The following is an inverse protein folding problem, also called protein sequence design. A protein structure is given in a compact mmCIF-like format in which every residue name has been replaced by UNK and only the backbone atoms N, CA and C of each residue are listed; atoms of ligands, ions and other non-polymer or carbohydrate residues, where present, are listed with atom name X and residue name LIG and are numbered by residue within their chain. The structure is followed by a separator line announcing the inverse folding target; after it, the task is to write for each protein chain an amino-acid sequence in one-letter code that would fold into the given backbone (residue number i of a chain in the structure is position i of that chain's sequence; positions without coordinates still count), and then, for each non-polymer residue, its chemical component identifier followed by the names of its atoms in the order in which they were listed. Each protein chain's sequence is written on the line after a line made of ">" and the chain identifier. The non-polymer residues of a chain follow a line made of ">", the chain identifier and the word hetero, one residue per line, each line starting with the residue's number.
data_IF_695974939733
#
_entry.id   IF_695974939733
#
_cell.length_a   1.000
_cell.length_b   1.000
_cell.length_c   1.000
_cell.angle_alpha   90.00
_cell.angle_beta   90.00
_cell.angle_gamma   90.00
#
_symmetry.space_group_name_H-M   'P 1'
#
loop_
_entity.id
_entity.type
_entity.pdbx_description
1 polymer ?
#
# COMPACT_ATOMS: atom_id res chain seq x y z
N UNK A 1 10.81 2.20 -14.73
CA UNK A 1 10.96 1.21 -13.27
C UNK A 1 11.71 0.03 -13.09
N UNK A 2 11.88 -0.68 -12.01
CA UNK A 2 12.38 -2.18 -12.28
C UNK A 2 11.36 -3.09 -11.64
N UNK A 3 10.92 -3.92 -12.46
CA UNK A 3 10.02 -5.16 -11.91
C UNK A 3 9.99 -6.04 -11.59
N UNK A 4 11.62 -6.23 -11.62
CA UNK A 4 12.03 -8.02 -10.57
C UNK A 4 11.92 -8.25 -9.64
N UNK A 5 10.88 -7.50 -8.72
CA UNK A 5 10.14 -8.26 -7.37
C UNK A 5 8.52 -8.29 -8.10
N UNK A 6 8.40 -8.08 -9.34
CA UNK A 6 6.93 -7.80 -9.80
C UNK A 6 6.60 -9.72 -10.14
N UNK A 7 5.68 -10.26 -9.89
CA UNK A 7 5.18 -12.05 -9.70
C UNK A 7 4.07 -11.81 -10.82
N UNK A 8 3.93 -12.95 -11.33
CA UNK A 8 2.62 -13.02 -12.21
C UNK A 8 1.89 -14.37 -11.28
N UNK A 9 0.62 -13.92 -10.77
CA UNK A 9 0.23 -15.00 -9.73
C UNK A 9 -1.17 -15.60 -10.30
N UNK A 10 -0.59 -16.79 -10.26
CA UNK A 10 -1.92 -18.20 -10.71
C UNK A 10 -3.05 -18.57 -10.02
N UNK A 11 -4.18 -18.22 -10.44
CA UNK A 11 -5.44 -18.47 -9.92
C UNK A 11 -6.54 -17.13 -8.97
N UNK A 12 -5.51 -16.09 -9.23
CA UNK A 12 -5.75 -14.47 -9.06
C UNK A 12 -6.01 -13.27 -10.40
N UNK A 13 -7.19 -13.01 -10.71
CA UNK A 13 -7.65 -12.32 -11.66
C UNK A 13 -6.41 -10.70 -11.54
N UNK A 14 -5.97 -10.05 -12.28
CA UNK A 14 -5.46 -8.86 -12.31
C UNK A 14 -6.60 -7.94 -11.84
N UNK A 15 -6.28 -7.07 -10.98
CA UNK A 15 -7.68 -6.10 -10.62
C UNK A 15 -7.36 -5.49 -11.77
N UNK A 16 -8.30 -4.44 -11.92
CA UNK A 16 -8.92 -3.38 -12.77
C UNK A 16 -10.17 -2.51 -12.29
N UNK A 17 -10.53 -1.56 -12.93
CA UNK A 17 -11.44 -0.40 -12.76
C UNK A 17 -11.71 0.02 -13.98
N UNK A 18 -13.37 0.24 -13.83
CA UNK A 18 -13.89 1.21 -14.72
C UNK A 18 -14.26 2.43 -14.38
N UNK A 19 -14.44 3.01 -15.10
CA UNK A 19 -14.46 4.92 -14.45
C UNK A 19 -15.78 5.18 -15.82
N UNK A 20 -16.52 5.49 -15.12
CA UNK A 20 -17.95 6.08 -15.82
C UNK A 20 -17.68 7.56 -15.64
N UNK A 21 -18.13 8.54 -16.90
CA UNK A 21 -18.18 9.43 -16.91
C UNK A 21 -19.09 10.35 -17.64
N UNK A 22 -19.43 11.22 -17.23
CA UNK A 22 -21.12 11.62 -17.39
C UNK A 22 -20.96 13.41 -18.33
N UNK A 23 -21.74 13.60 -19.07
CA UNK A 23 -21.54 14.61 -19.83
C UNK A 23 -21.04 15.92 -18.73
N UNK A 24 -21.58 15.81 -17.72
CA UNK A 24 -21.68 17.06 -16.78
C UNK A 24 -20.00 16.63 -15.86
N UNK A 25 -19.17 15.84 -16.38
CA UNK A 25 -18.18 15.43 -16.17
C UNK A 25 -17.79 14.67 -14.64
N UNK A 26 -19.25 14.27 -14.12
CA UNK A 26 -19.06 14.13 -13.15
C UNK A 26 -18.71 12.34 -13.21
N UNK A 27 -18.26 11.67 -12.40
CA UNK A 27 -18.40 10.06 -12.83
C UNK A 27 -18.01 9.21 -11.34
N UNK A 28 -18.26 7.65 -11.65
CA UNK A 28 -18.24 6.97 -10.32
C UNK A 28 -17.21 5.97 -10.94
N UNK A 29 -16.02 5.08 -10.46
CA UNK A 29 -15.24 4.63 -10.50
C UNK A 29 -15.58 3.04 -9.58
N UNK A 30 -15.77 2.19 -10.52
CA UNK A 30 -16.21 0.99 -10.04
C UNK A 30 -14.51 0.02 -10.10
N UNK A 31 -14.56 -0.76 -8.81
CA UNK A 31 -13.43 -1.43 -9.07
C UNK A 31 -13.67 -3.08 -8.55
N UNK A 32 -13.02 -3.61 -9.46
CA UNK A 32 -12.74 -5.11 -9.76
C UNK A 32 -11.70 -5.71 -9.43
N UNK A 33 -11.13 -5.92 -7.72
CA UNK A 33 -10.21 -6.26 -6.69
C UNK A 33 -10.16 -7.20 -5.75
N UNK A 34 -11.32 -8.13 -6.34
CA UNK A 34 -11.74 -9.02 -5.16
C UNK A 34 -10.61 -9.93 -5.73
N UNK A 35 -10.02 -11.32 -5.01
CA UNK A 35 -9.25 -12.15 -5.52
C UNK A 35 -7.99 -11.96 -6.05
N UNK A 36 -7.50 -10.60 -5.63
CA UNK A 36 -6.34 -9.55 -6.64
C UNK A 36 -5.33 -10.32 -6.28
N UNK A 37 -3.98 -10.69 -7.06
CA UNK A 37 -2.87 -10.92 -7.07
C UNK A 37 -2.34 -10.53 -5.64
N UNK A 38 -2.67 -9.12 -5.20
CA UNK A 38 -1.92 -8.82 -3.70
C UNK A 38 -2.41 -9.33 -2.66
N UNK A 39 -3.15 -10.18 -2.47
CA UNK A 39 -3.84 -11.39 -2.15
C UNK A 39 -2.15 -12.21 -1.48
N UNK A 40 -1.46 -12.66 -2.01
CA UNK A 40 -0.45 -13.81 -1.99
C UNK A 40 0.68 -12.89 -1.06
N UNK A 41 0.73 -11.85 -1.31
CA UNK A 41 1.85 -10.79 -0.24
C UNK A 41 1.50 -10.82 0.96
N UNK A 42 2.54 -11.69 2.00
CA UNK A 42 2.99 -11.47 2.98
C UNK A 42 4.05 -10.67 3.78
N UNK A 43 4.22 -10.64 5.23
CA UNK A 43 5.42 -10.20 5.50
C UNK A 43 6.72 -11.32 4.79
N UNK A 44 6.93 -12.33 4.65
CA UNK A 44 7.54 -13.32 4.24
C UNK A 44 7.98 -12.66 2.42
N UNK A 45 7.40 -12.45 1.90
CA UNK A 45 7.54 -11.91 0.87
C UNK A 45 7.93 -10.82 0.33
N UNK A 46 8.79 -10.17 1.36
CA UNK A 46 9.74 -8.87 1.77
C UNK A 46 10.84 -9.18 1.39
N UNK A 47 11.50 -8.70 -0.03
CA UNK A 47 12.77 -9.11 -0.28
C UNK A 47 13.22 -8.31 0.47
N UNK A 48 14.12 -8.29 1.62
CA UNK A 48 15.00 -7.44 2.97
C UNK A 48 15.98 -6.73 2.02
N UNK A 49 17.05 -7.40 1.57
CA UNK A 49 18.07 -7.06 0.00
C UNK A 49 17.89 -6.25 -0.85
N UNK A 50 16.57 -6.48 -1.86
CA UNK A 50 16.06 -5.44 -2.56
C UNK A 50 15.46 -4.09 -1.61
N UNK A 51 15.14 -4.21 -0.64
CA UNK A 51 14.21 -2.92 0.32
C UNK A 51 15.84 -2.39 0.71
N UNK A 52 16.85 -2.62 1.28
CA UNK A 52 18.28 -2.48 1.77
C UNK A 52 18.84 -1.74 0.79
N UNK A 53 19.00 -1.71 -0.07
CA UNK A 53 19.76 -1.60 -1.63
C UNK A 53 18.67 0.31 -2.04
N UNK A 54 17.51 0.36 -1.45
CA UNK A 54 17.27 1.45 -2.16
C UNK A 54 17.63 2.62 -1.34
N UNK A 55 17.19 4.19 -1.66
CA UNK A 55 17.26 5.02 -1.03
C UNK A 55 16.34 5.40 -0.36
N UNK A 56 15.03 4.84 -0.73
CA UNK A 56 13.57 5.80 -0.39
C UNK A 56 12.88 4.72 -0.20
N UNK A 57 11.92 3.93 1.05
CA UNK A 57 10.86 3.32 0.74
C UNK A 57 9.77 4.51 0.44
N UNK A 58 8.59 4.51 -0.16
CA UNK A 58 7.72 5.25 -0.09
C UNK A 58 6.44 4.14 -0.29
N UNK A 59 5.45 4.76 1.48
CA UNK A 59 4.26 3.46 1.62
C UNK A 59 3.22 4.20 0.84
N UNK A 60 1.72 3.97 0.90
CA UNK A 60 0.57 4.54 0.63
C UNK A 60 -0.75 3.95 1.78
N UNK A 61 -1.31 4.89 2.13
CA UNK A 61 -2.63 3.85 3.00
C UNK A 61 -3.54 3.31 1.93
N UNK A 62 -3.21 3.75 1.06
CA UNK A 62 -4.63 3.09 0.11
C UNK A 62 -4.14 1.35 0.21
N UNK A 63 -2.62 1.01 0.01
CA UNK A 63 -2.11 -0.03 0.20
C UNK A 63 -3.19 -1.24 1.40
N UNK A 64 -2.74 -0.04 3.02
CA UNK A 64 -2.84 -1.04 4.03
C UNK A 64 -4.60 -1.00 4.36
N UNK A 65 -5.20 -0.29 3.60
CA UNK A 65 -6.65 -0.49 3.59
C UNK A 65 -7.36 -1.48 2.58
N UNK A 66 -6.45 -1.76 1.84
CA UNK A 66 -7.27 -2.99 0.68
C UNK A 66 -7.46 -4.27 1.17
N UNK A 67 -6.91 -4.83 2.28
CA UNK A 67 -6.73 -6.12 2.63
C UNK A 67 -6.53 -5.65 4.77
N UNK A 68 -7.12 -6.48 5.10
CA UNK A 68 -7.00 -6.44 6.92
C UNK A 68 -5.40 -7.44 6.95
N UNK A 69 -4.39 -8.00 6.26
CA UNK A 69 -3.35 -8.04 6.28
C UNK A 69 -2.47 -7.16 5.90
N UNK A 70 -2.88 -6.33 5.13
CA UNK A 70 -1.95 -5.44 4.71
C UNK A 70 -1.34 -4.30 5.49
N UNK A 71 -2.01 -4.18 6.61
CA UNK A 71 -1.25 -3.21 7.63
C UNK A 71 0.07 -3.70 8.48
N UNK A 72 0.04 -5.10 8.67
CA UNK A 72 1.11 -6.01 9.38
C UNK A 72 2.23 -6.18 8.15
N UNK A 73 2.28 -6.21 7.02
CA UNK A 73 3.20 -6.05 6.05
C UNK A 73 3.73 -5.08 5.53
N UNK A 74 3.24 -4.07 5.89
CA UNK A 74 3.23 -2.63 5.94
C UNK A 74 4.02 -2.36 6.82
N UNK A 75 3.69 -2.56 8.17
CA UNK A 75 4.75 -2.35 9.60
C UNK A 75 6.23 -2.74 8.85
N UNK A 76 6.02 -4.31 8.52
CA UNK A 76 7.39 -4.61 8.46
C UNK A 76 8.02 -4.10 7.18
N UNK A 77 7.67 -3.91 6.65
CA UNK A 77 8.62 -3.31 5.35
C UNK A 77 9.26 -2.08 5.95
N UNK A 78 8.37 -0.90 6.68
CA UNK A 78 8.91 0.14 7.27
C UNK A 78 10.18 0.08 8.55
N UNK A 79 9.78 -1.35 9.45
CA UNK A 79 10.92 -2.02 9.88
C UNK A 79 12.34 -2.01 9.53
N UNK A 80 11.86 -3.28 8.29
CA UNK A 80 13.01 -3.26 7.57
C UNK A 80 13.84 -2.19 7.05
N UNK A 81 13.37 -1.24 6.31
CA UNK A 81 13.87 0.14 6.15
C UNK A 81 14.63 0.72 6.78
N UNK A 82 13.80 1.03 8.07
CA UNK A 82 14.42 1.95 9.02
C UNK A 82 16.00 1.19 9.74
N UNK A 83 15.61 -0.13 9.88
CA UNK A 83 16.63 -1.12 10.38
C UNK A 83 18.11 -0.86 9.16
N UNK A 84 17.96 -0.68 7.91
CA UNK A 84 19.00 -0.67 6.97
C UNK A 84 19.26 1.27 7.12
N UNK A 85 18.77 2.15 7.53
CA UNK A 85 18.68 3.44 7.22
C UNK A 85 18.79 3.94 6.03
N UNK A 86 16.91 3.05 5.30
CA UNK A 86 16.41 3.62 3.84
C UNK A 86 15.37 4.42 4.94
N UNK A 87 15.20 5.93 3.79
CA UNK A 87 14.59 6.98 4.22
C UNK A 87 12.92 6.60 4.02
N UNK A 88 11.92 6.53 4.69
CA UNK A 88 10.65 6.00 4.93
C UNK A 88 9.66 7.06 4.45
N UNK A 89 8.89 7.41 3.30
CA UNK A 89 8.27 8.20 2.53
C UNK A 89 6.42 7.88 3.17
N UNK A 90 5.74 8.18 3.40
CA UNK A 90 4.38 7.97 3.65
C UNK A 90 3.05 8.98 3.39
N UNK A 91 2.15 8.37 1.99
CA UNK A 91 0.93 9.22 2.03
C UNK A 91 -0.10 8.58 2.56
N UNK A 92 -0.80 9.12 3.79
CA UNK A 92 -1.81 8.60 4.00
C UNK A 92 -2.83 7.95 3.35
N UNK A 93 -3.05 9.32 2.08
CA UNK A 93 -4.13 8.77 1.06
C UNK A 93 -5.26 8.41 1.61
N UNK A 94 -6.05 9.46 2.46
CA UNK A 94 -7.05 8.65 3.54
C UNK A 94 -8.33 8.07 2.24
N UNK A 95 -8.72 7.14 2.13
CA UNK A 95 -10.34 6.83 1.80
C UNK A 95 -10.86 5.97 2.28
N UNK A 96 -11.89 6.64 3.78
CA UNK A 96 -12.85 5.92 4.23
C UNK A 96 -14.03 4.88 3.29
N UNK A 97 -14.29 4.97 2.65
CA UNK A 97 -14.99 3.72 1.73
C UNK A 97 -14.45 2.23 1.91
N UNK A 98 -13.22 1.97 2.44
CA UNK A 98 -12.28 0.93 2.40
C UNK A 98 -12.14 0.33 3.83
N UNK A 99 -12.40 1.15 5.11
CA UNK A 99 -12.04 0.71 6.06
C UNK A 99 -12.59 1.84 7.17
N UNK A 100 -12.45 1.81 8.23
CA UNK A 100 -13.11 2.68 9.64
C UNK A 100 -12.04 4.16 9.74
N UNK A 101 -12.31 4.87 10.80
CA UNK A 101 -11.75 5.75 11.25
C UNK A 101 -10.70 5.26 11.88
N UNK A 102 -10.92 4.27 12.73
CA UNK A 102 -10.36 3.76 14.07
C UNK A 102 -9.05 2.73 12.97
N UNK A 103 -9.56 1.97 12.01
CA UNK A 103 -8.75 1.10 11.68
C UNK A 103 -7.56 1.89 11.11
N UNK A 104 -8.06 2.67 10.32
CA UNK A 104 -7.07 3.44 9.45
C UNK A 104 -6.02 4.25 10.88
N UNK A 105 -6.51 5.04 11.80
CA UNK A 105 -5.49 5.44 13.26
C UNK A 105 -4.97 4.15 13.61
N UNK A 106 -5.08 3.42 13.84
CA UNK A 106 -4.26 2.13 14.30
C UNK A 106 -3.33 1.66 13.74
N UNK A 107 -3.58 1.48 12.00
CA UNK A 107 -2.29 1.06 11.00
C UNK A 107 -1.57 2.28 10.66
N UNK A 108 -1.76 3.74 10.91
CA UNK A 108 -1.16 4.95 10.84
C UNK A 108 -0.26 4.98 12.10
N UNK A 109 -1.26 5.22 13.21
CA UNK A 109 0.14 5.26 14.20
C UNK A 109 1.22 3.74 14.74
N UNK A 110 0.68 3.13 14.22
CA UNK A 110 2.02 1.94 14.47
C UNK A 110 2.85 1.99 13.28
N UNK A 111 2.90 2.51 12.31
CA UNK A 111 3.67 2.66 11.07
C UNK A 111 4.64 4.35 11.55
N UNK A 112 3.87 5.07 11.94
CA UNK A 112 4.34 6.66 12.30
C UNK A 112 6.00 6.91 13.06
N UNK A 113 6.24 5.83 13.81
CA UNK A 113 7.42 6.17 14.07
C UNK A 113 8.75 5.21 13.50
N UNK A 114 8.09 4.85 12.30
CA UNK A 114 9.34 4.61 11.57
C UNK A 114 9.33 5.99 10.04
N UNK A 115 8.91 6.65 9.95
CA UNK A 115 8.51 7.50 8.99
C UNK A 115 9.42 8.93 8.92
N UNK A 116 9.63 9.20 8.06
CA UNK A 116 10.61 9.92 7.90
C UNK A 116 10.54 11.22 7.21
N UNK A 117 9.18 11.23 5.79
CA UNK A 117 8.63 12.13 5.47
C UNK A 117 7.31 11.76 5.40
N UNK A 118 6.13 12.44 5.90
CA UNK A 118 4.53 12.59 5.50
C UNK A 118 4.25 13.12 4.63
N UNK A 119 3.58 12.68 3.51
CA UNK A 119 2.80 13.19 2.54
C UNK A 119 1.39 13.88 2.76
N UNK A 120 1.02 14.57 4.10
CA UNK A 120 -0.32 15.37 3.95
C UNK A 120 -1.20 15.89 3.12
N UNK A 121 -1.68 15.93 2.43
CA UNK A 121 -2.19 16.93 1.49
C UNK A 121 -2.54 17.92 2.19
N UNK A 122 -2.86 19.12 1.92
CA UNK A 122 -3.73 20.35 2.20
C UNK A 122 -5.35 20.05 2.12
#
# INVERSE_FOLDING_TARGET
>A
MDISEVELVEGCPTSLNFKEIREDGTGTTHYYRYNSPTQVLTEDTLNEDYIKNSKVLHVTGVFAAIDKKNPGILLEAVKLAKKHGVTVSFDPNLRLKLWTIEEAKAAFHSILPYVDIILSGV
#
